data_IF_558901495774
#
_entry.id   IF_558901495774
#
_cell.length_a   1.000
_cell.length_b   1.000
_cell.length_c   1.000
_cell.angle_alpha   90.00
_cell.angle_beta   90.00
_cell.angle_gamma   90.00
#
_symmetry.space_group_name_H-M   'P 1'
#
loop_
_entity.id
_entity.type
_entity.pdbx_description
1 polymer ?
#
# COMPACT_ATOMS: atom_id res chain seq x y z
N UNK A 1 32.67 122.39 -1.83
CA UNK A 1 31.95 120.74 -2.72
C UNK A 1 30.74 121.91 -2.08
N UNK A 2 29.45 121.35 -3.78
CA UNK A 2 28.22 121.99 -3.37
C UNK A 2 27.38 120.69 -2.79
N UNK A 3 26.15 121.26 -1.91
CA UNK A 3 25.55 120.80 -1.48
C UNK A 3 25.07 119.52 -1.91
N UNK A 4 24.54 119.70 -3.04
CA UNK A 4 24.14 118.48 -4.18
C UNK A 4 25.27 117.36 -4.19
N UNK A 5 26.77 117.55 -4.81
CA UNK A 5 27.65 116.65 -4.32
C UNK A 5 27.45 115.83 -2.90
N UNK A 6 27.65 116.54 -1.66
CA UNK A 6 27.16 115.32 -0.28
C UNK A 6 26.17 114.68 -0.30
N UNK A 7 25.22 115.43 -1.16
CA UNK A 7 24.11 114.55 -0.72
C UNK A 7 24.25 113.25 -2.10
N UNK A 8 24.28 112.96 -3.11
CA UNK A 8 24.49 112.64 -3.93
C UNK A 8 26.01 111.56 -3.72
N UNK A 9 26.84 111.50 -2.78
CA UNK A 9 28.02 110.96 -2.22
C UNK A 9 27.36 109.89 -1.05
N UNK A 10 26.59 110.28 -0.53
CA UNK A 10 25.41 109.82 1.03
C UNK A 10 24.68 109.08 0.37
N UNK A 11 24.06 109.40 -0.73
CA UNK A 11 22.94 108.49 -1.46
C UNK A 11 23.91 107.27 -2.39
N UNK A 12 24.67 107.22 -2.68
CA UNK A 12 25.46 106.40 -3.38
C UNK A 12 26.15 105.00 -2.28
N UNK A 13 26.69 106.07 -0.93
CA UNK A 13 26.94 105.20 -0.14
C UNK A 13 26.03 104.27 0.63
N UNK A 14 24.55 104.58 0.55
CA UNK A 14 23.68 104.23 1.12
C UNK A 14 23.25 103.07 0.50
N UNK A 15 23.08 103.18 -1.08
CA UNK A 15 23.11 102.13 -1.80
C UNK A 15 24.09 100.88 -1.97
N UNK A 16 25.25 101.46 -2.21
CA UNK A 16 26.38 100.28 -1.91
C UNK A 16 26.45 99.91 -0.85
N UNK A 17 25.77 99.96 0.68
CA UNK A 17 25.82 99.72 1.93
C UNK A 17 24.26 98.73 1.84
N UNK A 18 23.20 98.95 1.32
CA UNK A 18 21.94 98.15 1.09
C UNK A 18 22.27 97.19 0.44
N UNK A 19 23.19 97.52 -1.10
CA UNK A 19 24.03 96.22 -1.66
C UNK A 19 24.05 95.17 -1.31
N UNK A 20 25.67 95.77 -0.33
CA UNK A 20 26.80 94.55 0.41
C UNK A 20 25.50 94.19 1.99
N UNK A 21 24.79 94.23 2.00
CA UNK A 21 23.67 94.39 3.28
C UNK A 21 22.69 92.96 2.61
N UNK A 22 22.31 93.46 1.35
CA UNK A 22 21.79 92.02 0.82
C UNK A 22 22.69 91.13 0.30
N UNK A 23 23.48 91.06 -0.49
CA UNK A 23 24.40 89.79 -0.79
C UNK A 23 24.72 89.49 0.64
N UNK A 24 24.64 90.17 1.53
CA UNK A 24 25.42 89.47 2.72
C UNK A 24 23.97 88.70 3.75
N UNK A 25 22.93 89.18 3.43
CA UNK A 25 21.45 88.22 4.13
C UNK A 25 21.37 87.47 2.82
N UNK A 26 22.01 87.59 1.18
CA UNK A 26 21.90 86.41 0.67
C UNK A 26 22.74 84.70 0.50
N UNK A 27 24.10 85.44 0.97
CA UNK A 27 24.82 84.39 1.52
C UNK A 27 24.28 83.80 2.90
N UNK A 28 24.18 84.17 3.05
CA UNK A 28 24.09 83.41 4.66
C UNK A 28 22.73 82.75 4.75
N UNK A 29 21.46 82.89 4.32
CA UNK A 29 20.25 82.35 3.82
C UNK A 29 20.92 81.25 3.01
N UNK A 30 21.73 80.97 1.77
CA UNK A 30 21.80 79.89 0.80
C UNK A 30 22.90 79.18 2.00
N UNK A 31 23.70 80.00 2.83
CA UNK A 31 24.29 78.56 3.18
C UNK A 31 23.18 77.80 4.21
N UNK A 32 22.22 78.71 4.94
CA UNK A 32 21.41 77.76 5.98
C UNK A 32 20.38 76.93 5.04
N UNK A 33 20.21 76.89 3.80
CA UNK A 33 19.29 76.18 3.02
C UNK A 33 20.08 75.24 2.68
N UNK A 34 21.54 75.24 2.04
CA UNK A 34 22.12 74.05 1.90
C UNK A 34 22.91 72.99 3.49
N UNK A 35 22.64 73.85 4.53
CA UNK A 35 23.17 73.51 5.99
C UNK A 35 21.63 72.41 6.36
N UNK A 36 20.37 72.79 6.04
CA UNK A 36 19.25 72.57 6.80
C UNK A 36 18.71 71.29 5.30
N UNK A 37 19.49 71.35 4.28
CA UNK A 37 18.64 70.36 3.16
C UNK A 37 20.31 69.15 3.21
N UNK A 38 21.16 69.72 3.47
CA UNK A 38 22.46 68.36 3.97
C UNK A 38 21.76 67.45 5.06
N UNK A 39 21.26 68.24 6.00
CA UNK A 39 20.63 67.32 7.05
C UNK A 39 19.44 67.06 7.01
N UNK A 40 18.69 67.34 6.25
CA UNK A 40 17.92 66.49 5.89
C UNK A 40 17.69 64.97 4.93
N UNK A 41 18.72 65.53 3.71
CA UNK A 41 18.84 64.40 3.24
C UNK A 41 19.14 63.38 4.01
N UNK A 42 20.59 63.76 5.15
CA UNK A 42 21.49 62.94 5.69
C UNK A 42 20.60 62.09 6.59
N UNK A 43 19.36 62.48 7.21
CA UNK A 43 18.80 62.18 7.69
C UNK A 43 17.94 61.43 7.32
N UNK A 44 17.46 61.14 6.23
CA UNK A 44 16.17 61.06 5.39
C UNK A 44 17.32 59.07 4.79
N UNK A 45 18.63 59.91 4.47
CA UNK A 45 19.13 58.37 4.21
C UNK A 45 19.26 57.63 5.40
N UNK A 46 19.90 57.99 6.37
CA UNK A 46 20.22 56.61 7.58
C UNK A 46 18.82 56.43 7.78
N UNK A 47 17.75 57.05 7.76
CA UNK A 47 16.46 56.22 7.98
C UNK A 47 16.12 55.21 7.28
N UNK A 48 16.78 55.05 6.10
CA UNK A 48 16.33 54.47 4.81
C UNK A 48 17.47 53.10 5.24
N UNK A 49 18.51 53.17 5.24
CA UNK A 49 19.70 52.43 5.82
C UNK A 49 19.57 51.54 6.83
N UNK A 50 18.67 52.38 7.51
CA UNK A 50 18.10 51.93 9.02
C UNK A 50 17.11 50.50 8.98
N UNK A 51 15.77 50.83 8.12
CA UNK A 51 14.74 49.87 8.08
C UNK A 51 15.56 49.02 6.88
N UNK A 52 16.41 49.26 5.83
CA UNK A 52 16.50 48.16 4.93
C UNK A 52 17.67 47.35 5.75
N UNK A 53 18.67 47.41 6.88
CA UNK A 53 19.19 46.60 7.68
C UNK A 53 18.17 45.99 8.45
N UNK A 54 16.90 46.81 8.92
CA UNK A 54 15.87 45.73 10.12
C UNK A 54 15.31 44.56 9.16
N UNK A 55 14.53 45.37 8.10
CA UNK A 55 13.91 44.24 7.01
C UNK A 55 15.17 43.10 6.39
N UNK A 56 16.16 43.54 6.23
CA UNK A 56 17.07 42.18 6.28
C UNK A 56 17.42 41.34 7.77
N UNK A 57 17.64 41.62 8.65
CA UNK A 57 17.65 40.90 9.53
C UNK A 57 16.34 40.27 10.03
N UNK A 58 15.01 40.66 10.33
CA UNK A 58 14.08 40.36 9.69
C UNK A 58 13.35 39.26 9.13
N UNK A 59 14.20 39.66 7.76
CA UNK A 59 13.82 38.77 6.46
C UNK A 59 14.68 37.14 6.90
N UNK A 60 16.17 37.94 7.81
CA UNK A 60 16.96 36.54 7.99
C UNK A 60 16.47 35.49 8.87
N UNK A 61 16.37 36.39 9.84
CA UNK A 61 15.19 35.35 11.11
C UNK A 61 14.45 34.96 10.88
N UNK A 62 13.33 35.17 10.19
CA UNK A 62 12.01 34.73 9.73
C UNK A 62 12.71 33.04 8.75
N UNK A 63 13.82 33.60 8.35
CA UNK A 63 14.16 32.27 7.15
C UNK A 63 14.76 31.53 7.97
N UNK A 64 15.45 31.27 8.77
CA UNK A 64 16.43 30.72 9.19
C UNK A 64 16.55 30.27 10.35
N UNK A 65 15.37 30.30 11.49
CA UNK A 65 14.59 30.19 12.89
C UNK A 65 13.34 30.07 12.87
N UNK A 66 12.05 30.48 11.92
CA UNK A 66 10.93 30.22 11.78
C UNK A 66 10.61 29.22 11.21
N UNK A 67 11.09 29.57 9.67
CA UNK A 67 10.73 28.30 8.61
C UNK A 67 11.76 27.36 8.65
N UNK A 68 12.61 27.21 9.66
CA UNK A 68 13.43 25.51 9.63
C UNK A 68 13.06 25.17 10.68
N UNK A 69 12.69 25.41 12.01
CA UNK A 69 11.69 24.86 12.91
C UNK A 69 10.50 24.51 12.16
N UNK A 70 9.97 25.18 11.80
CA UNK A 70 8.65 25.03 11.54
C UNK A 70 8.17 23.82 10.72
N UNK A 71 9.54 23.87 9.45
CA UNK A 71 9.80 22.38 8.72
C UNK A 71 9.54 21.15 9.63
N UNK A 72 11.11 21.73 10.75
CA UNK A 72 11.75 20.40 11.36
C UNK A 72 10.27 19.61 11.82
N UNK A 73 9.56 20.71 12.81
CA UNK A 73 8.32 20.26 13.16
C UNK A 73 7.00 19.18 12.64
N UNK A 74 7.02 19.98 11.43
CA UNK A 74 6.15 19.32 10.09
C UNK A 74 6.21 17.97 9.71
N UNK A 75 8.06 18.01 9.98
CA UNK A 75 8.70 16.71 9.07
C UNK A 75 8.29 15.80 10.33
N UNK A 76 8.38 15.67 11.55
CA UNK A 76 8.91 14.85 12.54
C UNK A 76 7.26 14.59 12.71
N UNK A 77 6.31 15.41 12.90
CA UNK A 77 4.70 15.17 13.06
C UNK A 77 4.01 14.17 11.85
N UNK A 78 4.45 14.70 10.92
CA UNK A 78 4.36 13.73 9.72
C UNK A 78 4.94 12.19 9.37
N UNK A 79 6.28 12.15 10.19
CA UNK A 79 7.08 10.80 9.91
C UNK A 79 6.38 10.33 11.51
N UNK A 80 6.05 10.89 13.10
CA UNK A 80 5.37 9.87 13.51
C UNK A 80 3.83 9.69 13.50
N UNK A 81 3.25 10.62 12.73
CA UNK A 81 1.86 9.78 11.86
C UNK A 81 1.80 9.00 11.32
N UNK A 82 3.00 9.18 10.05
CA UNK A 82 3.29 7.72 9.16
C UNK A 82 3.73 6.76 9.80
N UNK A 83 4.57 6.91 10.75
CA UNK A 83 5.14 5.64 11.45
C UNK A 83 3.73 4.37 12.32
N UNK A 84 3.18 5.40 12.87
CA UNK A 84 1.93 4.49 13.68
C UNK A 84 1.10 4.42 13.08
N UNK A 85 0.20 4.84 11.58
CA UNK A 85 -0.37 4.17 10.49
C UNK A 85 -0.16 2.82 10.12
N UNK A 86 1.56 2.83 9.41
CA UNK A 86 2.17 1.95 8.94
C UNK A 86 2.40 0.27 10.33
N UNK A 87 2.69 0.77 11.06
CA UNK A 87 2.37 0.34 12.34
C UNK A 87 1.33 -0.58 12.29
N UNK A 88 0.03 0.09 12.42
CA UNK A 88 -1.41 -0.33 12.70
C UNK A 88 -1.53 -1.25 11.19
N UNK A 89 -0.86 -0.61 9.91
CA UNK A 89 -1.08 -1.48 9.22
C UNK A 89 -0.25 -2.99 9.04
N UNK A 90 0.70 -3.06 8.98
CA UNK A 90 1.63 -3.88 9.64
C UNK A 90 0.82 -5.14 10.54
N UNK A 91 0.29 -4.64 11.65
CA UNK A 91 -0.48 -5.57 12.66
C UNK A 91 -1.92 -6.19 12.24
N UNK A 92 -2.56 -5.53 11.49
CA UNK A 92 -3.56 -5.78 10.57
C UNK A 92 -3.72 -6.56 9.44
N UNK A 93 -2.71 -6.98 8.74
CA UNK A 93 -2.13 -7.74 7.84
C UNK A 93 -1.63 -8.69 8.40
N UNK A 94 -0.85 -8.90 9.65
CA UNK A 94 -0.52 -9.66 10.44
C UNK A 94 -1.51 -10.65 10.79
N UNK A 95 -2.42 -9.91 11.42
CA UNK A 95 -3.50 -10.55 11.75
C UNK A 95 -4.86 -11.50 10.47
N UNK A 96 -4.75 -10.70 9.76
CA UNK A 96 -5.09 -11.12 8.70
C UNK A 96 -4.45 -12.32 7.93
N UNK A 97 -3.03 -12.32 7.56
CA UNK A 97 -2.10 -13.33 7.14
C UNK A 97 -2.53 -14.93 7.97
N UNK A 98 -2.66 -14.69 9.23
CA UNK A 98 -3.01 -15.73 10.68
C UNK A 98 -4.37 -15.87 10.40
N UNK A 99 -5.08 -15.34 10.03
CA UNK A 99 -6.80 -15.77 10.05
C UNK A 99 -7.02 -16.86 8.07
N UNK A 100 -6.26 -16.27 7.40
CA UNK A 100 -6.02 -16.88 5.74
C UNK A 100 -5.29 -18.08 6.45
N UNK A 101 -4.28 -18.56 7.30
CA UNK A 101 -3.90 -19.69 7.05
C UNK A 101 -5.03 -20.49 8.33
N UNK A 102 -5.58 -20.15 8.63
CA UNK A 102 -5.93 -20.83 9.48
C UNK A 102 -7.34 -21.44 8.97
N UNK A 103 -7.96 -20.32 8.08
CA UNK A 103 -8.84 -20.70 7.30
C UNK A 103 -8.99 -21.78 6.05
N UNK A 104 -7.58 -21.48 5.66
CA UNK A 104 -7.06 -22.69 4.58
C UNK A 104 -6.94 -23.93 5.48
N UNK A 105 -6.25 -24.13 6.56
CA UNK A 105 -6.52 -25.32 7.22
C UNK A 105 -8.00 -26.07 7.40
N UNK A 106 -8.65 -25.21 7.88
CA UNK A 106 -10.08 -25.40 8.14
C UNK A 106 -11.05 -26.22 6.94
N UNK A 107 -10.64 -25.36 5.53
CA UNK A 107 -10.87 -25.88 4.45
C UNK A 107 -10.22 -27.04 4.01
N UNK A 108 -8.93 -27.27 3.84
CA UNK A 108 -8.36 -28.59 3.72
C UNK A 108 -9.15 -29.92 4.66
N UNK A 109 -9.55 -29.94 5.94
CA UNK A 109 -10.11 -30.74 6.79
C UNK A 109 -11.45 -30.77 6.39
N UNK A 110 -12.47 -29.55 5.52
CA UNK A 110 -13.52 -29.88 5.37
C UNK A 110 -13.38 -30.99 3.88
N UNK A 111 -12.59 -30.13 3.28
CA UNK A 111 -12.11 -31.31 2.34
C UNK A 111 -12.07 -32.57 2.23
N UNK A 112 -11.13 -32.49 2.99
CA UNK A 112 -11.15 -34.01 3.46
C UNK A 112 -12.17 -34.90 4.17
N UNK A 113 -13.16 -33.83 5.20
CA UNK A 113 -14.13 -34.62 5.37
C UNK A 113 -14.90 -35.28 4.22
N UNK A 114 -15.44 -34.23 3.25
CA UNK A 114 -16.09 -34.17 2.07
C UNK A 114 -15.73 -35.60 1.31
N UNK A 115 -14.39 -35.67 1.64
CA UNK A 115 -14.29 -36.83 0.28
C UNK A 115 -14.29 -37.85 0.87
N UNK A 116 -14.05 -38.53 2.42
CA UNK A 116 -14.51 -39.48 3.17
C UNK A 116 -16.04 -39.91 3.10
N UNK A 117 -16.60 -38.81 3.26
CA UNK A 117 -18.15 -38.62 3.15
C UNK A 117 -18.67 -39.11 1.98
N UNK A 118 -18.39 -39.00 0.63
CA UNK A 118 -18.83 -39.41 -0.27
C UNK A 118 -17.99 -40.40 -0.90
N UNK A 119 -17.02 -40.98 -0.12
CA UNK A 119 -16.35 -42.57 -0.63
C UNK A 119 -17.64 -43.22 0.68
N UNK A 120 -18.17 -42.98 1.57
CA UNK A 120 -18.82 -43.83 2.05
C UNK A 120 -20.16 -44.31 1.90
N UNK A 121 -21.06 -43.02 0.96
CA UNK A 121 -21.89 -42.63 0.77
C UNK A 121 -22.12 -43.34 -0.76
N UNK A 122 -20.89 -43.74 -1.84
CA UNK A 122 -20.94 -44.56 -2.63
C UNK A 122 -20.48 -46.00 -2.37
N UNK A 123 -20.26 -46.40 -1.02
CA UNK A 123 -19.95 -47.51 -0.72
C UNK A 123 -20.97 -48.36 -0.32
N UNK A 124 -21.90 -47.29 0.30
CA UNK A 124 -23.37 -47.71 0.38
C UNK A 124 -24.64 -47.64 -0.13
N UNK A 125 -24.22 -46.74 -1.26
CA UNK A 125 -25.24 -47.13 -2.67
C UNK A 125 -24.35 -48.62 -3.47
N UNK A 126 -23.60 -48.90 -3.53
CA UNK A 126 -22.86 -49.94 -3.74
C UNK A 126 -23.50 -50.82 -3.34
N UNK A 127 -23.70 -51.16 -1.87
CA UNK A 127 -24.20 -52.51 -0.63
C UNK A 127 -25.64 -52.35 -1.42
N UNK A 128 -26.32 -51.07 -1.55
CA UNK A 128 -28.17 -51.34 -1.60
C UNK A 128 -27.82 -51.89 -3.41
N UNK A 129 -27.26 -51.49 -4.02
CA UNK A 129 -27.58 -51.75 -5.66
C UNK A 129 -26.81 -53.84 -5.21
N UNK A 130 -26.53 -54.15 -4.41
CA UNK A 130 -25.71 -55.97 -4.66
C UNK A 130 -26.43 -56.37 -3.67
N UNK A 131 -27.71 -55.56 -3.29
CA UNK A 131 -28.73 -55.96 -1.97
C UNK A 131 -30.05 -56.56 -2.92
N UNK A 132 -30.04 -55.11 -4.17
CA UNK A 132 -31.37 -55.14 -5.48
C UNK A 132 -30.90 -56.71 -6.19
N UNK A 133 -29.56 -57.51 -6.19
CA UNK A 133 -29.16 -57.87 -7.17
C UNK A 133 -28.87 -57.41 -8.97
N UNK A 134 -28.47 -55.65 -8.73
CA UNK A 134 -28.00 -54.99 -9.76
C UNK A 134 -27.18 -54.79 -9.81
N UNK A 135 -26.09 -55.78 -10.27
CA UNK A 135 -24.44 -56.09 -9.97
C UNK A 135 -23.86 -55.05 -10.88
N UNK A 136 -23.79 -54.96 -11.97
CA UNK A 136 -23.65 -53.69 -12.80
C UNK A 136 -23.44 -51.96 -12.11
N UNK A 137 -25.00 -52.11 -11.31
CA UNK A 137 -24.95 -50.32 -11.08
C UNK A 137 -24.03 -50.76 -9.44
N UNK A 138 -23.83 -51.82 -8.62
CA UNK A 138 -23.31 -52.03 -7.18
C UNK A 138 -21.66 -52.24 -7.91
N UNK A 139 -20.99 -52.38 -9.09
CA UNK A 139 -19.41 -52.30 -9.38
C UNK A 139 -19.21 -50.90 -9.72
N UNK A 140 -19.98 -50.37 -10.59
CA UNK A 140 -19.63 -48.84 -10.50
C UNK A 140 -19.74 -48.03 -9.41
N UNK A 141 -20.74 -48.07 -8.51
CA UNK A 141 -20.53 -47.09 -7.11
C UNK A 141 -19.57 -47.97 -5.96
N UNK A 142 -18.93 -49.43 -6.29
CA UNK A 142 -17.58 -49.55 -5.57
C UNK A 142 -16.95 -49.10 -6.02
N UNK A 143 -16.34 -48.82 -7.26
CA UNK A 143 -15.11 -48.39 -7.99
C UNK A 143 -15.09 -46.81 -8.02
N UNK A 144 -16.38 -46.38 -7.39
CA UNK A 144 -16.38 -44.74 -7.47
C UNK A 144 -15.73 -44.46 -5.75
N UNK A 145 -16.14 -45.40 -4.99
CA UNK A 145 -16.09 -45.46 -3.86
C UNK A 145 -14.16 -46.00 -3.71
N UNK A 146 -13.87 -46.96 -4.58
CA UNK A 146 -12.30 -47.20 -4.15
C UNK A 146 -11.56 -45.86 -4.51
N UNK A 147 -11.96 -44.95 -5.80
CA UNK A 147 -10.90 -43.90 -6.46
C UNK A 147 -11.03 -42.72 -5.38
N UNK A 148 -11.77 -42.52 -4.47
CA UNK A 148 -12.19 -41.69 -3.31
C UNK A 148 -10.99 -41.97 -2.69
N UNK A 149 -11.77 -43.53 -1.57
CA UNK A 149 -11.08 -44.30 -1.07
C UNK A 149 -9.05 -44.15 -0.98
N UNK A 150 -8.81 -44.64 -2.46
CA UNK A 150 -7.32 -44.45 -2.77
C UNK A 150 -6.84 -43.20 -2.43
N UNK A 151 -7.63 -41.56 -2.70
CA UNK A 151 -6.83 -40.64 -2.22
C UNK A 151 -6.74 -40.38 -0.94
N UNK A 152 -7.99 -40.72 -0.50
CA UNK A 152 -7.80 -40.32 1.27
C UNK A 152 -8.06 -41.27 2.56
N UNK A 153 -8.70 -42.37 2.59
CA UNK A 153 -8.82 -43.16 3.23
C UNK A 153 -7.82 -45.01 2.86
N UNK A 154 -7.32 -44.85 2.93
CA UNK A 154 -6.53 -46.74 2.62
C UNK A 154 -7.04 -47.86 3.71
N UNK A 155 -7.38 -47.30 4.79
CA UNK A 155 -8.25 -48.35 5.07
C UNK A 155 -9.17 -49.41 5.05
N UNK A 156 -10.11 -48.58 4.39
CA UNK A 156 -11.20 -49.41 3.80
C UNK A 156 -10.68 -49.93 2.18
N UNK A 157 -9.66 -49.87 1.29
CA UNK A 157 -9.43 -49.68 0.06
C UNK A 157 -9.70 -51.41 0.03
N UNK A 158 -9.34 -52.18 1.17
CA UNK A 158 -9.40 -53.78 0.81
C UNK A 158 -10.80 -54.42 0.66
N UNK A 159 -11.52 -53.62 1.81
CA UNK A 159 -12.77 -54.25 1.67
C UNK A 159 -13.79 -53.51 0.43
N UNK A 160 -13.85 -52.35 -0.18
CA UNK A 160 -13.82 -52.20 -1.18
C UNK A 160 -13.65 -53.33 -2.43
N UNK A 161 -11.96 -53.26 -2.63
CA UNK A 161 -11.46 -54.09 -3.63
C UNK A 161 -12.30 -55.91 -3.59
N UNK A 162 -12.49 -55.97 -2.56
CA UNK A 162 -13.19 -57.37 -2.18
C UNK A 162 -14.59 -57.41 -2.86
N UNK A 163 -15.26 -56.42 -2.68
CA UNK A 163 -16.28 -55.77 -3.07
C UNK A 163 -16.83 -55.44 -4.85
N UNK A 164 -15.75 -55.16 -5.05
CA UNK A 164 -15.80 -54.90 -6.81
C UNK A 164 -15.07 -56.40 -7.09
N UNK A 165 -14.35 -56.95 -6.98
CA UNK A 165 -13.74 -58.45 -7.40
C UNK A 165 -15.61 -59.41 -7.34
N UNK A 166 -15.73 -59.74 -5.82
CA UNK A 166 -17.03 -60.52 -6.18
C UNK A 166 -18.04 -59.99 -7.24
N UNK A 167 -18.16 -58.29 -7.19
CA UNK A 167 -19.53 -58.05 -8.24
C UNK A 167 -18.92 -58.66 -9.63
N UNK A 168 -17.66 -58.55 -9.94
CA UNK A 168 -16.94 -59.09 -11.59
C UNK A 168 -18.09 -60.92 -11.45
N UNK A 169 -17.30 -61.65 -10.43
CA UNK A 169 -17.67 -62.86 -10.54
C UNK A 169 -19.08 -62.64 -10.95
N UNK A 170 -20.04 -61.93 -10.30
CA UNK A 170 -21.23 -62.67 -11.16
C UNK A 170 -21.62 -62.11 -12.21
N UNK A 171 -21.10 -61.04 -13.00
CA UNK A 171 -21.42 -60.41 -13.93
C UNK A 171 -20.63 -61.05 -14.99
N UNK A 172 -21.52 -61.39 -15.77
CA UNK A 172 -20.94 -62.11 -17.06
C UNK A 172 -20.39 -61.53 -18.38
N UNK A 173 -20.35 -60.52 -18.66
CA UNK A 173 -19.57 -59.47 -19.39
C UNK A 173 -19.39 -58.01 -18.95
N UNK A 174 -18.26 -57.10 -19.55
CA UNK A 174 -18.01 -56.44 -19.03
C UNK A 174 -18.36 -55.20 -19.86
N UNK A 175 -18.66 -53.88 -19.94
CA UNK A 175 -18.99 -53.00 -21.18
C UNK A 175 -17.71 -51.93 -20.86
N UNK A 176 -17.12 -51.43 -21.93
CA UNK A 176 -16.27 -50.52 -22.24
C UNK A 176 -16.08 -49.38 -21.50
N UNK A 177 -17.02 -49.09 -20.77
CA UNK A 177 -17.00 -47.79 -19.72
C UNK A 177 -16.89 -48.83 -18.60
N UNK A 178 -17.45 -49.78 -18.46
CA UNK A 178 -16.51 -50.36 -16.72
C UNK A 178 -15.07 -50.89 -16.95
N UNK A 179 -14.55 -51.15 -17.99
CA UNK A 179 -13.03 -51.22 -18.07
C UNK A 179 -12.47 -49.98 -17.86
N UNK A 180 -12.88 -48.87 -18.38
CA UNK A 180 -12.24 -47.40 -18.51
C UNK A 180 -11.99 -46.91 -17.05
N UNK A 181 -13.57 -47.11 -16.11
CA UNK A 181 -13.41 -47.00 -14.93
C UNK A 181 -12.52 -47.89 -14.07
N UNK A 182 -12.94 -48.99 -14.18
CA UNK A 182 -11.58 -50.17 -13.62
C UNK A 182 -10.00 -49.44 -13.74
N UNK A 183 -9.76 -48.86 -14.82
CA UNK A 183 -8.56 -48.38 -15.13
C UNK A 183 -7.90 -47.16 -14.30
N UNK A 184 -9.39 -46.17 -14.76
CA UNK A 184 -8.72 -44.93 -13.74
C UNK A 184 -8.84 -45.48 -12.21
N UNK A 185 -9.72 -46.45 -11.37
CA UNK A 185 -9.42 -46.97 -10.08
C UNK A 185 -7.92 -47.22 -9.97
N UNK A 186 -7.79 -47.84 -10.98
CA UNK A 186 -5.96 -48.86 -10.73
C UNK A 186 -4.64 -47.58 -10.58
N UNK A 187 -5.27 -46.51 -11.63
CA UNK A 187 -4.31 -45.70 -11.37
C UNK A 187 -4.21 -44.74 -10.11
N UNK A 188 -5.16 -44.73 -9.94
CA UNK A 188 -5.16 -44.25 -8.74
C UNK A 188 -4.57 -45.02 -7.02
N UNK A 189 -4.83 -46.43 -7.72
CA UNK A 189 -4.40 -47.51 -6.07
C UNK A 189 -2.74 -47.11 -6.11
N UNK A 190 -2.96 -47.23 -4.40
CA UNK A 190 -0.94 -47.20 -4.14
C UNK A 190 -0.63 -48.37 -4.30
N UNK A 191 0.80 -48.63 -4.43
CA UNK A 191 1.58 -49.57 -4.72
C UNK A 191 1.47 -50.75 -4.29
N UNK A 192 1.20 -50.44 -2.87
CA UNK A 192 0.88 -51.84 -1.21
C UNK A 192 -0.55 -52.52 -2.14
N UNK A 193 -1.04 -52.28 -3.02
CA UNK A 193 -2.56 -52.99 -3.35
C UNK A 193 -2.32 -54.22 -4.90
N UNK A 194 -0.89 -54.09 -5.43
CA UNK A 194 -0.76 -54.75 -6.70
C UNK A 194 -1.13 -56.49 -6.43
N UNK A 195 -1.86 -57.29 -5.52
CA UNK A 195 -1.97 -58.47 -5.54
C UNK A 195 -3.48 -58.60 -5.69
N UNK A 196 -4.18 -57.44 -5.23
CA UNK A 196 -5.79 -57.41 -5.31
C UNK A 196 -6.04 -57.16 -6.80
N UNK A 197 -5.19 -55.82 -6.84
CA UNK A 197 -5.26 -55.54 -8.56
C UNK A 197 -5.11 -56.61 -9.50
N UNK A 198 -3.96 -57.98 -9.32
CA UNK A 198 -3.68 -58.63 -10.16
C UNK A 198 -5.25 -59.40 -10.18
N UNK A 199 -5.67 -59.87 -9.21
CA UNK A 199 -6.62 -60.79 -9.26
C UNK A 199 -8.39 -59.87 -9.96
N UNK A 200 -8.28 -58.59 -9.48
CA UNK A 200 -8.91 -57.93 -10.75
C UNK A 200 -9.00 -57.70 -11.98
N UNK A 201 -7.64 -57.61 -12.47
CA UNK A 201 -6.93 -57.77 -13.79
C UNK A 201 -7.47 -59.01 -14.32
N UNK A 202 -7.42 -60.10 -13.62
CA UNK A 202 -7.24 -61.52 -14.42
C UNK A 202 -8.61 -61.75 -14.62
N UNK A 203 -9.47 -61.07 -13.81
CA UNK A 203 -10.78 -61.74 -13.93
C UNK A 203 -11.90 -60.75 -15.07
N UNK A 204 -10.85 -59.53 -15.29
CA UNK A 204 -11.35 -58.65 -16.73
C UNK A 204 -10.69 -59.46 -18.05
N UNK A 205 -9.52 -60.10 -17.74
CA UNK A 205 -9.35 -60.66 -19.23
C UNK A 205 -9.99 -62.26 -19.45
N UNK A 206 -10.65 -62.63 -18.26
CA UNK A 206 -11.61 -63.75 -18.41
C UNK A 206 -13.23 -63.91 -18.71
N UNK A 207 -13.21 -62.36 -18.83
CA UNK A 207 -14.16 -62.02 -19.86
C UNK A 207 -14.50 -61.02 -20.76
#
# INVERSE_FOLDING_TARGET
MDVNQVIDVLVEQNKHFKDVLLWSIGGILTILFLFVGTNLYAVKKFRKDELDKITSDVKSELKESYLSNLKSEVIKDLELKLNEKVESYENKININEAKISDTKDEIKEINYNEKKINGKIYELEGDLWDLKGIDANALNYYIKAGILHSEYNKGNLNSILNKIEKNLDRKSELTIWDKSELNNLFESLPDGYATQLNSIVNKIEEK
#
